data_IF_274384672730
#
_entry.id   IF_274384672730
#
_cell.length_a   1.000
_cell.length_b   1.000
_cell.length_c   1.000
_cell.angle_alpha   90.00
_cell.angle_beta   90.00
_cell.angle_gamma   90.00
#
_symmetry.space_group_name_H-M   'P 1'
#
loop_
_entity.id
_entity.type
_entity.pdbx_description
1 polymer ?
#
# COMPACT_ATOMS: atom_id res chain seq x y z
N UNK A 1 -5.83 -3.20 -6.59
CA UNK A 1 -6.54 -2.03 -6.47
C UNK A 1 -7.10 -2.22 -4.61
N UNK A 2 -7.09 -0.70 -4.54
CA UNK A 2 -7.18 -0.27 -3.22
C UNK A 2 -8.81 -1.16 -2.60
N UNK A 3 -8.84 -2.07 -1.66
CA UNK A 3 -9.86 -1.89 -0.79
C UNK A 3 -10.42 -1.61 0.51
N UNK A 4 -9.40 -0.43 1.20
CA UNK A 4 -10.00 0.24 1.98
C UNK A 4 -8.83 0.87 2.83
N UNK A 5 -8.88 2.19 3.04
CA UNK A 5 -7.63 3.36 3.73
C UNK A 5 -8.34 3.85 5.04
N UNK A 6 -7.46 3.83 6.12
CA UNK A 6 -7.62 4.31 7.66
C UNK A 6 -6.21 4.63 8.12
N UNK A 7 -6.47 6.46 8.32
CA UNK A 7 -5.78 6.88 9.17
C UNK A 7 -5.68 6.52 10.48
N UNK A 8 -4.50 6.17 10.86
CA UNK A 8 -3.88 5.50 12.34
C UNK A 8 -3.08 6.74 13.23
N UNK A 9 -3.34 6.49 14.85
CA UNK A 9 -2.52 7.00 15.62
C UNK A 9 -1.09 6.13 15.77
N UNK A 10 -0.47 6.19 15.23
CA UNK A 10 0.94 5.39 15.69
C UNK A 10 2.34 6.09 14.53
N UNK A 11 3.02 5.21 14.74
CA UNK A 11 4.29 5.20 13.55
C UNK A 11 4.31 5.40 12.14
N UNK A 12 2.90 5.02 11.94
CA UNK A 12 2.63 5.38 10.05
C UNK A 12 1.60 6.01 10.66
N UNK A 13 1.31 6.48 9.47
CA UNK A 13 -0.06 7.67 9.60
C UNK A 13 -1.31 7.17 8.44
N UNK A 14 -1.12 5.99 8.20
CA UNK A 14 -2.21 5.44 6.50
C UNK A 14 -1.83 3.93 7.47
N UNK A 15 -2.97 2.99 6.77
CA UNK A 15 -2.89 1.74 6.29
C UNK A 15 -3.53 1.92 5.44
N UNK A 16 -3.07 1.43 4.28
CA UNK A 16 -3.90 0.55 3.11
C UNK A 16 -4.37 -0.86 2.80
N UNK A 17 -4.91 -1.29 2.73
CA UNK A 17 -5.37 -2.32 2.12
C UNK A 17 -5.73 -2.51 0.32
N UNK A 18 -4.76 -3.71 -0.20
CA UNK A 18 -5.05 -3.58 -1.34
C UNK A 18 -4.67 -5.12 -1.85
N UNK A 19 -6.12 -5.76 -2.81
CA UNK A 19 -5.67 -6.54 -3.99
C UNK A 19 -4.97 -6.41 -5.04
N UNK A 20 -4.53 -7.75 -5.80
CA UNK A 20 -4.61 -8.09 -6.63
C UNK A 20 -4.33 -9.36 -7.05
N UNK A 21 -4.82 -10.07 -8.42
CA UNK A 21 -4.49 -11.04 -8.86
C UNK A 21 -3.21 -11.96 -8.85
N UNK A 22 -2.37 -10.98 -9.33
CA UNK A 22 -0.64 -11.44 -9.05
C UNK A 22 -0.18 -10.82 -8.47
N UNK A 23 1.48 -11.02 -8.13
CA UNK A 23 2.26 -10.37 -7.33
C UNK A 23 2.92 -9.19 -8.22
N UNK A 24 2.84 -9.09 -9.60
CA UNK A 24 3.26 -8.11 -10.23
C UNK A 24 2.47 -6.99 -10.42
N UNK A 25 1.39 -7.30 -10.31
CA UNK A 25 0.29 -6.06 -10.87
C UNK A 25 0.29 -5.43 -9.36
N UNK A 26 0.43 -6.22 -7.93
CA UNK A 26 0.26 -5.54 -6.65
C UNK A 26 2.01 -4.62 -6.81
N UNK A 27 2.91 -5.52 -6.98
CA UNK A 27 4.37 -4.34 -6.83
C UNK A 27 4.08 -3.70 -8.27
N UNK A 28 3.36 -3.30 -9.42
CA UNK A 28 3.88 -2.12 -10.03
C UNK A 28 2.85 -0.90 -9.38
N UNK A 29 1.13 -1.40 -8.45
CA UNK A 29 0.56 -0.71 -7.85
C UNK A 29 1.41 0.33 -6.86
N UNK A 30 1.98 -0.90 -6.10
CA UNK A 30 2.86 -0.23 -5.02
C UNK A 30 3.80 1.18 -5.84
N UNK A 31 5.15 0.57 -6.61
CA UNK A 31 5.93 1.36 -6.93
C UNK A 31 5.63 2.25 -7.62
N UNK A 32 4.53 2.13 -9.00
CA UNK A 32 4.26 3.46 -9.67
C UNK A 32 3.19 4.26 -9.07
N UNK A 33 1.96 3.58 -7.96
CA UNK A 33 1.24 4.98 -8.09
C UNK A 33 1.34 4.98 -6.46
N UNK A 34 1.35 4.27 -5.63
CA UNK A 34 1.55 4.65 -4.44
C UNK A 34 2.55 5.59 -3.90
N UNK A 35 4.15 4.73 -4.24
CA UNK A 35 5.43 5.25 -3.66
C UNK A 35 5.47 6.65 -4.68
N UNK A 36 4.86 7.16 -5.56
CA UNK A 36 4.99 7.96 -6.70
C UNK A 36 4.21 9.33 -6.03
N UNK A 37 3.79 8.73 -5.44
CA UNK A 37 2.85 10.49 -4.49
C UNK A 37 3.81 11.43 -3.74
N UNK A 38 3.64 12.80 -4.12
CA UNK A 38 4.42 13.15 -3.12
C UNK A 38 4.73 13.00 -2.25
N UNK A 39 3.82 13.39 -1.19
CA UNK A 39 3.22 13.42 -0.20
C UNK A 39 3.75 12.11 1.07
N UNK A 40 3.86 11.27 -0.02
CA UNK A 40 4.27 9.65 0.77
C UNK A 40 5.56 9.32 0.88
N UNK A 41 6.31 9.22 2.46
CA UNK A 41 7.68 9.25 2.53
C UNK A 41 7.84 7.85 2.87
N UNK A 42 7.42 7.42 2.81
CA UNK A 42 7.91 6.00 3.11
C UNK A 42 6.83 4.90 3.20
N UNK A 43 6.96 3.40 2.81
CA UNK A 43 5.84 2.90 2.78
C UNK A 43 6.71 1.23 3.26
N UNK A 44 5.50 0.50 3.97
CA UNK A 44 6.29 -0.97 4.25
C UNK A 44 4.65 -1.87 3.69
N UNK A 45 5.63 -2.71 2.46
CA UNK A 45 4.22 -3.18 1.86
C UNK A 45 4.39 -4.90 2.96
N UNK A 46 3.23 -5.43 3.67
CA UNK A 46 3.08 -6.42 4.48
C UNK A 46 2.34 -7.62 3.10
N UNK A 47 2.75 -8.74 2.71
CA UNK A 47 1.93 -9.65 2.06
C UNK A 47 1.22 -10.30 2.94
N UNK A 48 -0.26 -10.18 3.41
CA UNK A 48 -0.83 -11.38 3.67
C UNK A 48 -0.35 -13.01 3.05
N UNK A 49 -0.37 -14.13 4.43
CA UNK A 49 -0.05 -15.06 4.08
C UNK A 49 -1.66 -15.36 4.84
N UNK A 50 -2.19 -16.85 4.16
CA UNK A 50 -3.22 -17.53 4.67
C UNK A 50 -2.72 -18.25 5.14
#
# INVERSE_FOLDING_TARGET
MVVSVHLVYGIYDLIVQIRADDLDTLKKGVTEHLRSIEKIRSTMTMIAVE
#
